data_IF_797303035508
#
_entry.id   IF_797303035508
#
_cell.length_a   1.000
_cell.length_b   1.000
_cell.length_c   1.000
_cell.angle_alpha   90.00
_cell.angle_beta   90.00
_cell.angle_gamma   90.00
#
_symmetry.space_group_name_H-M   'P 1'
#
loop_
_entity.id
_entity.type
_entity.pdbx_description
1 polymer ?
#
# COMPACT_ATOMS: atom_id res chain seq x y z
N UNK A 1 9.42 -20.95 24.07
CA UNK A 1 10.27 -19.30 24.50
C UNK A 1 11.45 -19.53 23.37
N UNK A 2 11.41 -18.76 22.31
CA UNK A 2 13.00 -18.54 21.86
C UNK A 2 13.55 -17.54 21.92
N UNK A 3 14.19 -17.23 22.97
CA UNK A 3 15.18 -16.49 23.43
C UNK A 3 16.45 -15.92 22.52
N UNK A 4 15.93 -15.35 21.23
CA UNK A 4 17.13 -14.86 20.33
C UNK A 4 17.59 -13.55 21.12
N UNK A 5 18.84 -13.54 21.21
CA UNK A 5 19.22 -11.65 21.44
C UNK A 5 19.68 -11.82 20.02
N UNK A 6 18.88 -10.58 19.31
CA UNK A 6 19.17 -9.82 18.34
C UNK A 6 20.24 -8.47 18.78
N UNK A 7 21.45 -9.05 18.07
CA UNK A 7 22.53 -8.19 18.52
C UNK A 7 22.56 -6.51 17.97
N UNK A 8 21.57 -5.96 17.24
CA UNK A 8 21.36 -4.80 16.31
C UNK A 8 20.09 -4.34 17.83
N UNK A 9 20.15 -4.92 19.01
CA UNK A 9 18.49 -4.09 19.73
C UNK A 9 18.47 -2.68 20.60
N UNK A 10 20.20 -1.96 20.31
CA UNK A 10 20.26 -0.41 20.29
C UNK A 10 19.79 0.35 19.26
N UNK A 11 18.46 0.18 18.87
CA UNK A 11 17.41 1.30 18.20
C UNK A 11 17.52 2.43 18.66
N UNK A 12 18.36 3.40 17.94
CA UNK A 12 17.74 4.68 18.00
C UNK A 12 16.62 5.05 17.48
N UNK A 13 15.61 5.60 18.16
CA UNK A 13 14.40 6.25 17.10
C UNK A 13 14.78 6.54 15.49
N UNK A 14 14.75 5.89 14.79
CA UNK A 14 14.73 6.19 13.18
C UNK A 14 13.67 7.41 13.10
N UNK A 15 14.72 8.43 13.04
CA UNK A 15 13.60 9.37 12.04
C UNK A 15 13.26 9.08 10.30
N UNK A 16 12.08 8.68 10.23
CA UNK A 16 11.95 8.09 9.13
C UNK A 16 11.79 9.44 7.91
N UNK A 17 12.79 9.10 6.63
CA UNK A 17 12.51 10.05 5.69
C UNK A 17 11.23 9.78 5.33
N UNK A 18 11.48 10.26 3.95
CA UNK A 18 10.10 10.49 3.09
C UNK A 18 9.65 9.04 2.82
N UNK A 19 7.83 9.20 3.39
CA UNK A 19 7.02 8.27 3.24
C UNK A 19 6.38 7.98 1.80
N UNK A 20 6.57 7.01 0.98
CA UNK A 20 5.76 6.59 -0.26
C UNK A 20 4.59 5.16 0.28
N UNK A 21 3.34 5.45 -0.54
CA UNK A 21 2.82 5.03 -0.69
C UNK A 21 2.55 4.18 -2.13
N UNK A 22 3.39 3.43 -2.68
CA UNK A 22 3.11 2.19 -3.52
C UNK A 22 2.27 1.06 -4.12
N UNK A 23 1.63 0.87 -5.52
CA UNK A 23 0.99 0.32 -5.51
C UNK A 23 1.42 -0.19 -7.54
N UNK A 24 1.29 -0.96 -7.39
CA UNK A 24 1.50 -1.92 -8.96
C UNK A 24 0.01 -2.23 -9.39
N UNK A 25 -0.43 -1.54 -10.77
CA UNK A 25 -1.60 -1.70 -11.40
C UNK A 25 -1.74 -3.06 -12.48
N UNK A 26 -2.17 -3.25 -12.30
CA UNK A 26 -2.54 -4.12 -14.01
C UNK A 26 -3.99 -4.48 -14.53
N UNK A 27 -4.51 -3.64 -15.50
CA UNK A 27 -5.61 -3.54 -16.14
C UNK A 27 -5.69 -4.07 -17.73
N UNK A 28 -5.26 -5.50 -17.83
CA UNK A 28 -5.04 -5.86 -19.38
C UNK A 28 -6.18 -5.49 -20.55
N UNK A 29 -7.15 -5.43 -19.95
CA UNK A 29 -8.56 -5.37 -20.92
C UNK A 29 -9.79 -4.47 -20.23
N UNK A 30 -10.36 -3.63 -21.03
CA UNK A 30 -11.33 -3.00 -20.73
C UNK A 30 -12.92 -3.37 -20.21
N UNK A 31 -13.23 -4.83 -20.81
CA UNK A 31 -14.43 -5.43 -21.04
C UNK A 31 -14.48 -7.25 -20.18
N UNK A 32 -14.95 -7.75 -20.69
CA UNK A 32 -15.54 -9.16 -19.69
C UNK A 32 -15.41 -9.14 -18.25
N UNK A 33 -14.41 -10.03 -17.76
CA UNK A 33 -14.42 -10.09 -16.36
C UNK A 33 -13.98 -8.64 -15.58
N UNK A 34 -12.75 -8.17 -16.47
CA UNK A 34 -12.50 -6.95 -15.86
C UNK A 34 -13.32 -5.74 -16.44
N UNK A 35 -14.51 -5.53 -16.21
CA UNK A 35 -15.53 -4.40 -16.78
C UNK A 35 -15.79 -3.63 -15.87
N UNK A 36 -15.80 -3.58 -14.55
CA UNK A 36 -15.08 -3.00 -13.52
C UNK A 36 -14.77 -3.06 -12.36
N UNK A 37 -13.45 -3.27 -13.22
CA UNK A 37 -12.03 -3.39 -12.73
C UNK A 37 -11.33 -1.79 -12.22
N UNK A 38 -11.22 -1.30 -13.47
CA UNK A 38 -11.33 0.52 -13.61
C UNK A 38 -11.78 1.12 -12.60
N UNK A 39 -13.15 1.03 -12.14
CA UNK A 39 -14.10 1.64 -11.18
C UNK A 39 -13.14 1.12 -9.89
N UNK A 40 -13.01 0.37 -9.67
CA UNK A 40 -12.25 -0.07 -8.14
C UNK A 40 -10.74 0.24 -8.18
N UNK A 41 -10.32 0.28 -9.51
CA UNK A 41 -8.91 0.38 -9.13
C UNK A 41 -8.91 2.34 -8.60
N UNK A 42 -9.46 3.20 -9.64
CA UNK A 42 -9.88 4.29 -9.37
C UNK A 42 -10.16 4.83 -8.33
N UNK A 43 -11.24 4.30 -7.19
CA UNK A 43 -11.73 4.05 -6.36
C UNK A 43 -10.35 4.15 -5.01
N UNK A 44 -9.67 2.96 -5.33
CA UNK A 44 -8.52 2.32 -4.41
C UNK A 44 -8.10 3.46 -4.61
N UNK A 45 -7.52 4.20 -5.77
CA UNK A 45 -5.96 5.16 -5.95
C UNK A 45 -6.69 6.26 -5.58
N UNK A 46 -7.70 6.70 -5.30
CA UNK A 46 -8.50 8.12 -4.67
C UNK A 46 -8.76 7.99 -3.41
N UNK A 47 -9.09 7.26 -3.09
CA UNK A 47 -8.98 6.62 -1.39
C UNK A 47 -7.74 6.96 -0.86
N UNK A 48 -7.07 5.85 -1.30
CA UNK A 48 -5.54 6.01 -0.67
C UNK A 48 -5.17 7.40 -0.76
N UNK A 49 -5.01 7.94 -1.49
CA UNK A 49 -4.37 9.56 -1.60
C UNK A 49 -4.84 10.55 -0.37
N UNK A 50 -6.61 10.67 -0.66
CA UNK A 50 -7.35 11.54 -0.11
C UNK A 50 -7.53 10.95 1.69
N UNK A 51 -7.40 9.81 1.87
CA UNK A 51 -7.45 9.43 3.36
C UNK A 51 -6.07 9.15 4.10
N UNK A 52 -5.46 9.23 3.21
CA UNK A 52 -4.01 9.21 3.72
C UNK A 52 -3.37 9.39 5.54
N UNK A 53 -4.09 11.23 5.81
CA UNK A 53 -4.17 11.43 6.55
C UNK A 53 -2.90 11.74 7.66
N UNK A 54 -1.82 11.99 6.23
CA UNK A 54 -0.44 12.89 6.27
C UNK A 54 -0.14 12.73 5.24
N UNK A 55 0.99 13.64 5.26
CA UNK A 55 1.65 13.78 3.64
C UNK A 55 2.37 12.83 3.42
N UNK A 56 1.99 12.35 2.12
CA UNK A 56 2.97 11.32 1.29
C UNK A 56 2.75 11.24 -0.09
N UNK A 57 4.19 10.71 -0.25
CA UNK A 57 3.78 10.97 -1.86
C UNK A 57 3.42 9.25 -2.76
N UNK A 58 2.35 9.33 -3.65
CA UNK A 58 1.87 7.97 -4.40
C UNK A 58 2.94 7.54 -5.33
N UNK A 59 3.45 6.48 -5.21
CA UNK A 59 4.19 5.43 -6.58
C UNK A 59 3.24 4.49 -7.03
N UNK A 60 3.02 4.73 -8.44
CA UNK A 60 1.88 4.03 -9.42
C UNK A 60 2.56 3.64 -9.95
N UNK A 61 2.96 2.01 -9.91
CA UNK A 61 3.80 1.37 -11.14
C UNK A 61 2.42 0.32 -11.82
N UNK A 62 2.47 0.86 -12.99
CA UNK A 62 1.78 0.14 -14.04
C UNK A 62 2.49 -0.51 -14.88
N UNK A 63 1.59 -1.69 -14.62
CA UNK A 63 2.28 -2.99 -14.99
C UNK A 63 2.08 -3.69 -16.42
N UNK A 64 1.44 -2.89 -17.59
CA UNK A 64 1.01 -3.30 -19.06
C UNK A 64 0.05 -3.22 -18.88
N UNK A 65 -0.76 -2.53 -18.67
CA UNK A 65 -2.42 -1.87 -18.49
C UNK A 65 -2.69 -1.33 -19.73
N UNK A 66 -3.95 -1.14 -20.57
CA UNK A 66 -4.41 -0.96 -21.82
C UNK A 66 -4.49 0.52 -21.76
N UNK A 67 -4.36 0.90 -23.25
CA UNK A 67 -4.02 2.26 -22.78
C UNK A 67 -4.64 3.57 -22.15
N UNK A 68 -5.85 3.62 -22.21
CA UNK A 68 -6.88 4.39 -21.50
C UNK A 68 -6.85 4.71 -20.12
N UNK A 69 -6.16 3.77 -19.22
CA UNK A 69 -5.84 3.64 -17.88
C UNK A 69 -5.01 4.25 -17.65
N UNK A 70 -3.62 3.92 -18.83
CA UNK A 70 -2.44 4.34 -18.56
C UNK A 70 -2.56 6.09 -18.92
N UNK A 71 -3.26 6.40 -19.55
CA UNK A 71 -3.65 7.80 -19.88
C UNK A 71 -4.52 8.53 -18.83
N UNK A 72 -5.15 8.00 -18.17
CA UNK A 72 -6.01 8.26 -17.31
C UNK A 72 -5.04 8.54 -16.06
N UNK A 73 -4.39 7.79 -15.65
CA UNK A 73 -3.37 7.46 -14.62
C UNK A 73 -2.14 8.69 -15.04
N UNK A 74 -1.80 9.42 -16.41
CA UNK A 74 -0.75 10.21 -16.69
C UNK A 74 -1.51 11.72 -16.64
N UNK A 75 -2.81 11.85 -16.74
CA UNK A 75 -3.52 12.92 -17.04
C UNK A 75 -4.35 13.90 -16.27
N UNK A 76 -4.80 12.72 -15.44
CA UNK A 76 -6.42 12.99 -14.53
C UNK A 76 -5.76 12.68 -13.07
N UNK A 77 -5.15 11.31 -12.92
CA UNK A 77 -4.87 10.71 -11.37
C UNK A 77 -3.68 11.52 -10.93
N UNK A 78 -2.38 11.13 -11.93
CA UNK A 78 -1.15 12.62 -11.58
C UNK A 78 -0.52 11.78 -10.53
N UNK A 79 -0.08 10.45 -10.44
CA UNK A 79 0.59 10.27 -9.46
C UNK A 79 1.88 10.68 -9.11
N UNK A 80 2.37 11.08 -8.22
CA UNK A 80 4.15 11.68 -7.80
C UNK A 80 4.93 11.25 -8.96
N UNK A 81 5.13 9.56 -8.41
CA UNK A 81 6.01 8.82 -9.96
C UNK A 81 4.90 8.00 -10.15
N UNK A 82 4.70 7.97 -11.76
CA UNK A 82 4.45 6.63 -12.69
C UNK A 82 5.44 6.20 -13.53
N UNK A 83 5.15 5.01 -13.36
CA UNK A 83 6.42 3.98 -14.15
C UNK A 83 5.16 2.98 -14.80
N UNK A 84 6.01 3.22 -16.09
CA UNK A 84 4.84 2.60 -17.33
C UNK A 84 6.33 1.40 -17.58
N UNK A 85 5.83 0.41 -16.81
CA UNK A 85 6.39 -1.19 -17.50
C UNK A 85 5.54 -1.89 -18.40
N UNK A 86 6.07 -3.43 -19.03
CA UNK A 86 5.92 -3.87 -19.40
C UNK A 86 5.10 -4.81 -18.35
N UNK A 87 4.17 -5.93 -18.36
CA UNK A 87 3.93 -7.07 -17.46
C UNK A 87 4.86 -7.77 -17.77
N UNK A 88 5.87 -7.48 -16.06
CA UNK A 88 6.72 -8.22 -15.36
C UNK A 88 5.97 -9.35 -13.98
N UNK A 89 4.60 -9.27 -13.64
CA UNK A 89 4.50 -10.14 -12.26
C UNK A 89 4.46 -9.06 -11.65
N UNK A 90 3.36 -8.92 -10.39
CA UNK A 90 3.67 -8.19 -9.33
C UNK A 90 4.22 -7.75 -8.43
N UNK A 91 5.83 -9.56 -7.87
CA UNK A 91 6.47 -9.55 -7.20
C UNK A 91 7.90 -8.88 -7.83
N UNK A 92 7.93 -8.95 -8.71
CA UNK A 92 9.03 -8.40 -9.64
C UNK A 92 9.01 -6.69 -9.72
N UNK A 93 7.45 -6.41 -10.21
CA UNK A 93 7.28 -4.88 -10.22
C UNK A 93 7.85 -3.77 -8.28
N UNK A 94 7.32 -4.98 -7.46
CA UNK A 94 7.28 -4.56 -5.94
C UNK A 94 8.92 -4.36 -5.44
N UNK A 95 9.63 -5.81 -6.22
CA UNK A 95 11.26 -5.89 -6.31
C UNK A 95 11.95 -4.46 -6.92
N UNK A 96 11.34 -4.16 -7.59
CA UNK A 96 12.25 -3.13 -8.38
C UNK A 96 11.64 -1.62 -8.05
N UNK A 97 10.66 -1.64 -7.38
CA UNK A 97 10.14 -0.48 -6.25
C UNK A 97 11.24 -0.24 -5.27
N UNK A 98 11.31 -1.42 -4.77
CA UNK A 98 12.15 -1.55 -3.20
C UNK A 98 13.33 -1.23 -3.83
N UNK A 99 14.32 -1.60 -4.84
CA UNK A 99 15.45 -1.86 -5.00
C UNK A 99 15.92 0.36 -5.66
N UNK A 100 14.51 0.70 -6.33
CA UNK A 100 14.86 2.09 -6.59
C UNK A 100 14.54 3.05 -5.59
N UNK A 101 14.33 2.75 -4.45
CA UNK A 101 14.03 3.73 -3.22
C UNK A 101 14.98 4.27 -2.83
N UNK A 102 15.40 4.85 -1.96
CA UNK A 102 16.20 5.10 -0.88
C UNK A 102 16.58 4.18 0.50
N UNK A 103 17.50 3.81 0.84
CA UNK A 103 17.05 2.75 2.00
C UNK A 103 16.30 3.12 3.27
N UNK A 104 16.53 4.72 3.71
CA UNK A 104 16.08 4.76 4.47
C UNK A 104 14.36 5.16 4.41
N UNK A 105 13.72 5.24 2.65
CA UNK A 105 12.32 5.55 2.86
C UNK A 105 11.52 4.45 3.55
N UNK A 106 10.29 4.72 3.62
CA UNK A 106 9.34 3.91 4.47
C UNK A 106 8.51 3.45 2.80
N UNK A 107 7.74 2.71 2.95
CA UNK A 107 6.93 2.12 1.62
C UNK A 107 5.94 1.70 2.15
N UNK A 108 5.20 2.27 2.00
CA UNK A 108 3.70 1.82 2.39
C UNK A 108 2.69 0.79 1.02
N UNK A 109 3.58 -0.55 1.03
CA UNK A 109 2.86 -1.30 -0.37
C UNK A 109 1.84 -1.43 0.09
N UNK A 110 0.73 -1.46 -0.83
CA UNK A 110 -0.55 -1.20 -1.54
C UNK A 110 -1.14 -2.28 -2.74
N UNK A 111 -2.57 -2.31 -2.21
CA UNK A 111 -3.13 -2.85 -3.33
C UNK A 111 -4.27 -1.78 -4.03
N UNK A 112 -4.64 -2.16 -5.47
CA UNK A 112 -5.04 -1.30 -6.48
C UNK A 112 -6.54 -1.79 -6.40
N UNK A 113 -7.18 -2.78 -5.15
CA UNK A 113 -8.61 -3.33 -4.99
C UNK A 113 -9.29 -2.77 -3.05
N UNK A 114 -8.35 -2.26 -2.77
CA UNK A 114 -8.91 -1.48 -1.92
C UNK A 114 -9.58 -0.29 -1.53
N UNK A 115 -10.40 -0.22 -0.55
CA UNK A 115 -11.02 1.04 -0.09
C UNK A 115 -10.00 1.56 1.28
N UNK A 116 -9.39 2.44 1.34
CA UNK A 116 -8.56 3.01 2.55
C UNK A 116 -9.46 3.66 3.30
N UNK A 117 -9.73 3.55 4.30
CA UNK A 117 -10.54 4.49 5.37
C UNK A 117 -9.59 5.87 6.14
N UNK A 118 -10.38 7.03 6.25
CA UNK A 118 -9.56 7.78 7.10
C UNK A 118 -8.27 7.01 7.67
N UNK A 119 -7.48 8.01 7.71
CA UNK A 119 -5.57 8.29 8.46
C UNK A 119 -5.81 6.58 8.31
N UNK A 120 -5.66 5.96 7.35
CA UNK A 120 -5.12 4.22 7.12
C UNK A 120 -3.88 4.64 7.11
N UNK A 121 -2.88 5.58 6.62
CA UNK A 121 -1.42 5.49 6.72
C UNK A 121 -0.51 6.17 7.94
N UNK A 122 -1.38 7.29 8.57
CA UNK A 122 -0.72 8.34 9.85
C UNK A 122 -1.12 7.35 11.06
N UNK A 123 -1.86 6.00 11.28
CA UNK A 123 -2.20 5.48 12.30
C UNK A 123 -1.02 4.23 11.63
N UNK A 124 -0.59 3.73 11.12
CA UNK A 124 0.72 2.91 10.79
C UNK A 124 1.54 3.42 10.47
N UNK A 125 1.68 4.63 10.30
CA UNK A 125 3.61 5.56 10.86
C UNK A 125 3.20 5.81 12.27
N UNK A 126 2.19 6.00 13.16
CA UNK A 126 2.16 5.98 14.38
C UNK A 126 2.59 4.59 14.99
N UNK A 127 2.27 3.76 14.57
CA UNK A 127 2.08 2.65 15.50
C UNK A 127 3.80 2.16 15.23
N UNK A 128 4.34 2.53 13.82
CA UNK A 128 5.85 2.09 13.48
C UNK A 128 6.80 2.98 13.98
N UNK A 129 6.53 4.59 14.57
CA UNK A 129 7.48 4.87 15.50
C UNK A 129 6.88 4.75 16.96
N UNK A 130 5.82 4.39 17.43
CA UNK A 130 6.04 4.12 18.56
C UNK A 130 6.60 2.67 18.83
N UNK A 131 6.80 1.79 17.98
CA UNK A 131 7.34 0.44 18.33
C UNK A 131 8.81 0.30 18.07
N UNK A 132 9.92 0.73 18.59
CA UNK A 132 11.75 0.89 17.63
C UNK A 132 11.79 -0.74 17.32
N UNK A 133 11.63 -1.62 17.50
CA UNK A 133 11.51 -2.98 17.32
C UNK A 133 10.56 -3.63 16.15
N UNK A 134 9.97 -2.59 15.64
CA UNK A 134 8.64 -3.47 14.52
C UNK A 134 9.49 -2.45 13.13
N UNK A 135 9.70 -3.83 12.51
CA UNK A 135 10.50 -3.37 11.35
C UNK A 135 8.96 -3.24 9.79
N UNK A 136 7.41 -3.99 10.44
CA UNK A 136 6.48 -3.51 9.57
C UNK A 136 5.00 -3.70 10.35
N UNK A 137 4.22 -2.71 9.81
CA UNK A 137 2.91 -2.56 10.32
C UNK A 137 2.14 -2.76 9.05
N UNK A 138 0.79 -3.16 9.67
CA UNK A 138 0.20 -3.91 8.43
C UNK A 138 -1.24 -3.60 8.84
N UNK A 139 -2.30 -2.70 7.78
CA UNK A 139 -3.71 -2.92 8.61
C UNK A 139 -4.30 -4.49 8.11
N UNK A 140 -5.36 -3.90 8.52
CA UNK A 140 -6.50 -5.29 8.56
C UNK A 140 -7.39 -4.99 7.55
N UNK A 141 -7.93 -5.73 6.14
CA UNK A 141 -9.27 -5.58 6.34
C UNK A 141 -10.15 -6.09 6.75
N UNK A 142 -10.93 -5.32 7.15
CA UNK A 142 -11.97 -4.94 8.10
C UNK A 142 -13.33 -6.46 7.57
N UNK A 143 -13.64 -6.49 6.21
CA UNK A 143 -14.61 -7.25 5.54
C UNK A 143 -14.35 -8.95 5.80
N UNK A 144 -12.68 -8.75 5.50
CA UNK A 144 -12.88 -10.52 5.57
C UNK A 144 -13.19 -11.00 7.19
N UNK A 145 -12.47 -10.02 7.91
CA UNK A 145 -12.77 -10.73 9.51
C UNK A 145 -14.13 -10.69 9.70
N UNK A 146 -15.28 -9.51 9.57
CA UNK A 146 -16.41 -9.97 9.83
C UNK A 146 -17.20 -11.30 8.96
N UNK A 147 -16.50 -12.12 7.77
CA UNK A 147 -17.49 -12.55 7.06
C UNK A 147 -16.60 -14.22 7.76
N UNK A 148 -15.77 -14.44 8.22
CA UNK A 148 -15.35 -15.47 8.75
C UNK A 148 -14.87 -15.67 10.36
N UNK A 149 -14.92 -14.50 10.91
CA UNK A 149 -14.72 -14.69 12.40
C UNK A 149 -15.45 -13.96 13.05
N UNK A 150 -16.36 -13.39 12.50
CA UNK A 150 -17.43 -12.66 13.52
C UNK A 150 -17.41 -12.63 15.24
N UNK A 151 -17.39 -14.30 15.76
CA UNK A 151 -17.74 -13.85 17.16
C UNK A 151 -15.90 -13.86 17.85
N UNK A 152 -15.15 -14.47 16.98
CA UNK A 152 -13.75 -13.81 17.57
C UNK A 152 -13.37 -12.37 17.38
N UNK A 153 -13.80 -11.72 16.76
CA UNK A 153 -13.48 -10.55 15.62
C UNK A 153 -14.03 -9.71 17.14
N UNK A 154 -15.93 -9.78 17.24
CA UNK A 154 -16.72 -8.89 18.23
C UNK A 154 -16.25 -8.72 19.97
N UNK A 155 -15.54 -10.22 20.09
CA UNK A 155 -15.44 -10.19 21.26
C UNK A 155 -13.88 -9.52 21.39
N UNK A 156 -13.00 -9.38 20.47
CA UNK A 156 -11.51 -8.44 20.42
C UNK A 156 -11.73 -7.13 20.14
N UNK A 157 -13.28 -6.77 19.48
CA UNK A 157 -12.70 -5.11 19.60
C UNK A 157 -14.05 -4.74 21.02
N UNK A 158 -13.69 -5.79 21.95
CA UNK A 158 -14.39 -5.24 23.38
C UNK A 158 -13.64 -5.12 24.57
N UNK A 159 -12.48 -5.68 24.31
CA UNK A 159 -11.19 -5.51 25.26
C UNK A 159 -10.49 -4.12 24.92
#
# INVERSE_FOLDING_TARGET
>A
MRVGNNPNKTATAHSFGKVIASVVTYLPVAGGYHKDRLKVVKCSLETMRRNAGMDCEILVWDNGSYPSFTQWLKYEYEPDYLILAPNMGKLNARTAIIKMLPPETIIAAADDDMFYYPNWLKAQIEILNHFPNVGTVSGWPVRTQFRFHNAATLKWGKE
#
